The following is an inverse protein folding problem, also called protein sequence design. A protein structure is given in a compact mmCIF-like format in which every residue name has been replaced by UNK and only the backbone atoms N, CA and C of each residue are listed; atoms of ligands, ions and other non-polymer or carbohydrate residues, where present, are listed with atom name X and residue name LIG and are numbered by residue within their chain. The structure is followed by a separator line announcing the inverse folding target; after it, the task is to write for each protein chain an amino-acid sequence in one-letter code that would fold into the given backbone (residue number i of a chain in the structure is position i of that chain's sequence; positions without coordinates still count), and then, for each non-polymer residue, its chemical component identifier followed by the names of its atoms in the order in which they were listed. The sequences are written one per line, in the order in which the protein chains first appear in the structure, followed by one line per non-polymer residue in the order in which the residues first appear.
data_IF_656518116945
#
_entry.id   IF_656518116945
#
_cell.length_a   1.000
_cell.length_b   1.000
_cell.length_c   1.000
_cell.angle_alpha   90.00
_cell.angle_beta   90.00
_cell.angle_gamma   90.00
#
_symmetry.space_group_name_H-M   'P 1'
#
loop_
_entity.id
_entity.type
_entity.pdbx_description
1 polymer ?
#
# COMPACT_ATOMS: atom_id res chain seq x y z
N UNK A 1 -3.34 -7.47 -19.95
CA UNK A 1 -2.13 -7.24 -21.07
C UNK A 1 -2.94 -6.35 -22.15
N UNK A 2 -4.25 -7.20 -22.47
CA UNK A 2 -5.04 -6.74 -23.45
C UNK A 2 -5.53 -5.51 -23.52
N UNK A 3 -6.19 -5.27 -22.24
CA UNK A 3 -7.02 -4.01 -21.57
C UNK A 3 -6.09 -3.38 -21.73
N UNK A 4 -4.94 -3.30 -20.97
CA UNK A 4 -3.81 -1.85 -20.84
C UNK A 4 -3.23 -1.82 -22.91
N UNK A 5 -3.24 -2.44 -23.49
CA UNK A 5 -2.69 -2.52 -25.05
C UNK A 5 -4.04 -1.37 -25.66
N UNK A 6 -5.16 -1.92 -25.17
CA UNK A 6 -6.74 -1.02 -25.31
C UNK A 6 -6.20 0.40 -25.37
N UNK A 7 -6.30 0.75 -24.06
CA UNK A 7 -6.02 2.17 -23.65
C UNK A 7 -4.86 2.85 -24.23
N UNK A 8 -3.56 1.94 -24.28
CA UNK A 8 -2.97 2.89 -24.99
C UNK A 8 -2.30 1.92 -25.98
N UNK A 9 -2.12 2.31 -27.23
CA UNK A 9 -1.36 1.05 -28.21
C UNK A 9 0.06 1.38 -27.99
N UNK A 10 0.71 2.74 -27.41
CA UNK A 10 1.96 2.80 -28.05
C UNK A 10 2.62 2.86 -26.25
N UNK A 11 2.20 2.35 -25.66
CA UNK A 11 2.81 1.72 -24.04
C UNK A 11 3.06 0.85 -24.59
N UNK A 12 5.08 0.88 -23.98
CA UNK A 12 5.40 -0.32 -23.76
C UNK A 12 5.43 -1.23 -22.25
N UNK A 13 5.08 -2.46 -22.42
CA UNK A 13 4.06 -2.84 -21.09
C UNK A 13 4.84 -3.55 -20.86
N UNK A 14 6.07 -4.48 -19.77
CA UNK A 14 6.55 -5.96 -19.63
C UNK A 14 5.50 -6.31 -18.06
N UNK A 15 5.43 -7.35 -17.82
CA UNK A 15 4.83 -8.51 -16.84
C UNK A 15 5.71 -9.25 -15.93
N UNK A 16 6.12 -8.81 -15.27
CA UNK A 16 6.71 -9.62 -14.39
C UNK A 16 5.89 -10.15 -13.25
N UNK A 17 6.35 -11.47 -12.64
CA UNK A 17 5.99 -12.26 -11.53
C UNK A 17 7.33 -12.81 -10.93
N UNK A 18 7.21 -12.19 -9.60
CA UNK A 18 8.08 -12.65 -8.68
C UNK A 18 7.78 -11.55 -7.05
N UNK A 19 8.61 -12.31 -5.84
CA UNK A 19 8.62 -11.42 -4.51
C UNK A 19 9.47 -9.95 -5.15
N UNK A 20 8.43 -9.44 -4.72
CA UNK A 20 8.89 -7.25 -4.63
C UNK A 20 10.17 -7.34 -4.17
N UNK A 21 10.72 -8.20 -2.96
CA UNK A 21 11.68 -8.24 -2.23
C UNK A 21 12.95 -8.66 -3.34
N UNK A 22 12.99 -9.21 -4.30
CA UNK A 22 14.04 -9.83 -5.08
C UNK A 22 13.93 -8.87 -6.89
N UNK A 23 12.99 -7.51 -6.71
CA UNK A 23 12.82 -7.17 -7.50
C UNK A 23 13.75 -5.92 -8.18
N UNK A 24 14.67 -5.94 -8.78
CA UNK A 24 15.30 -4.57 -8.81
C UNK A 24 14.91 -3.54 -9.56
N UNK A 25 15.01 -2.39 -9.23
CA UNK A 25 14.33 -1.12 -9.58
C UNK A 25 15.20 0.15 -9.92
N UNK A 26 14.92 0.19 -11.28
CA UNK A 26 16.14 1.28 -11.78
C UNK A 26 15.33 2.26 -12.33
N UNK A 27 16.08 3.44 -12.52
CA UNK A 27 16.11 4.46 -13.38
C UNK A 27 14.31 5.12 -12.99
N UNK A 28 13.45 4.51 -12.41
CA UNK A 28 12.05 4.82 -12.13
C UNK A 28 11.95 6.11 -11.91
N UNK A 29 11.11 7.32 -12.85
CA UNK A 29 10.17 8.31 -12.49
C UNK A 29 9.41 7.71 -11.89
N UNK A 30 8.48 7.22 -11.73
CA UNK A 30 7.31 7.07 -10.59
C UNK A 30 7.24 5.50 -10.64
N UNK A 31 6.56 5.18 -9.24
CA UNK A 31 6.70 4.10 -8.42
C UNK A 31 5.26 3.40 -7.98
N UNK A 32 4.27 2.92 -7.70
CA UNK A 32 3.23 2.91 -7.67
C UNK A 32 2.83 1.37 -6.42
N UNK A 33 2.49 1.36 -5.35
CA UNK A 33 2.01 0.22 -4.43
C UNK A 33 0.46 0.01 -3.88
N UNK A 34 0.24 -0.77 -4.04
CA UNK A 34 -1.51 -0.31 -3.95
C UNK A 34 -1.83 -1.75 -3.22
N UNK A 35 -2.08 -1.19 -1.96
CA UNK A 35 -2.51 -2.53 -1.53
C UNK A 35 -1.49 -4.23 -0.81
N UNK A 36 0.25 -3.51 -1.34
CA UNK A 36 0.70 -4.60 -1.24
C UNK A 36 1.53 -4.85 0.01
N UNK A 37 2.32 -3.60 0.55
CA UNK A 37 3.26 -3.69 1.51
C UNK A 37 2.07 -4.42 3.13
N UNK A 38 1.22 -3.85 2.66
CA UNK A 38 0.67 -4.69 4.23
C UNK A 38 0.88 -6.52 3.85
N UNK A 39 1.00 -7.11 3.28
CA UNK A 39 0.68 -8.40 3.02
C UNK A 39 2.37 -9.22 3.53
N UNK A 40 3.30 -7.90 3.22
CA UNK A 40 4.56 -8.42 3.63
C UNK A 40 5.26 -8.62 5.36
N UNK A 41 6.24 -9.03 5.93
CA UNK A 41 6.41 -9.15 6.71
C UNK A 41 6.81 -7.96 7.42
N UNK A 42 6.80 -6.99 8.58
CA UNK A 42 7.21 -6.04 9.27
C UNK A 42 8.54 -6.07 8.96
N UNK A 43 9.25 -6.84 8.73
CA UNK A 43 10.59 -6.95 9.24
C UNK A 43 11.62 -6.98 7.32
N UNK A 44 10.95 -7.00 6.82
CA UNK A 44 11.09 -6.76 5.14
C UNK A 44 10.77 -6.20 4.33
N UNK A 45 9.89 -4.91 5.05
CA UNK A 45 9.23 -3.53 4.41
C UNK A 45 10.18 -2.55 4.49
N UNK A 46 11.24 -2.30 5.28
CA UNK A 46 12.35 -1.49 5.24
C UNK A 46 13.07 -1.20 4.38
N UNK A 47 13.66 -2.95 3.87
CA UNK A 47 14.46 -3.13 2.81
C UNK A 47 13.41 -2.83 1.51
N UNK A 48 12.31 -2.95 0.94
CA UNK A 48 11.40 -3.11 0.20
C UNK A 48 11.86 -1.52 -0.23
N UNK A 49 10.62 -0.68 0.78
CA UNK A 49 11.02 0.82 0.68
C UNK A 49 12.56 1.36 0.42
N UNK A 50 14.16 1.02 0.99
CA UNK A 50 14.81 1.44 0.23
C UNK A 50 15.23 0.97 -1.06
N UNK A 51 14.95 0.08 -1.31
CA UNK A 51 14.97 -0.24 -2.95
C UNK A 51 14.16 0.44 -3.40
N UNK A 52 12.79 0.77 -3.51
CA UNK A 52 12.31 1.78 -4.36
C UNK A 52 12.77 2.88 -4.19
N UNK A 53 13.20 3.69 -3.07
CA UNK A 53 13.61 4.91 -2.99
C UNK A 53 15.26 4.97 -3.68
N UNK A 54 16.04 4.05 -3.23
CA UNK A 54 17.28 4.18 -4.58
C UNK A 54 16.68 3.72 -5.85
N UNK A 55 15.57 2.51 -6.52
CA UNK A 55 15.44 2.65 -7.72
C UNK A 55 15.26 3.94 -8.20
N UNK A 56 14.34 4.97 -7.80
CA UNK A 56 13.97 6.33 -8.39
C UNK A 56 15.20 7.32 -8.69
N UNK A 57 14.94 7.69 -9.87
CA UNK A 57 15.28 9.19 -10.09
C UNK A 57 15.06 10.06 -9.13
N UNK A 58 16.01 11.23 -8.92
CA UNK A 58 16.35 12.10 -8.21
C UNK A 58 14.50 13.22 -9.09
N UNK A 59 13.65 13.48 -7.93
CA UNK A 59 12.42 14.17 -8.48
C UNK A 59 11.30 13.18 -8.58
N UNK A 60 11.38 11.79 -8.68
CA UNK A 60 11.10 10.82 -9.16
C UNK A 60 9.88 10.45 -7.45
N UNK A 61 8.87 10.13 -8.31
CA UNK A 61 7.24 9.85 -6.80
C UNK A 61 7.00 8.73 -6.87
N UNK A 62 7.05 8.67 -5.15
CA UNK A 62 6.31 7.07 -5.18
C UNK A 62 5.06 7.10 -4.48
N UNK A 63 3.94 6.67 -5.15
CA UNK A 63 2.90 6.44 -4.68
C UNK A 63 2.32 5.50 -3.72
N UNK A 64 1.61 5.37 -2.72
CA UNK A 64 1.23 3.89 -2.05
C UNK A 64 0.13 4.33 -1.66
N UNK A 65 -1.07 3.26 -1.35
CA UNK A 65 -2.03 3.37 -0.47
C UNK A 65 -2.22 1.94 0.22
N UNK A 66 -2.03 1.94 1.70
CA UNK A 66 -2.31 0.64 2.19
C UNK A 66 -3.60 0.43 3.25
N UNK A 67 -3.62 -0.54 3.78
CA UNK A 67 -4.32 -0.43 4.83
C UNK A 67 -3.78 -0.48 6.35
N UNK A 68 -4.43 -0.12 7.56
CA UNK A 68 -3.65 0.92 8.57
C UNK A 68 -4.16 -0.14 9.80
N UNK A 69 -3.81 0.21 10.88
CA UNK A 69 -4.59 0.16 12.15
C UNK A 69 -4.27 1.39 13.00
N UNK A 70 -5.17 1.33 13.39
CA UNK A 70 -5.30 3.21 15.17
C UNK A 70 -3.89 2.80 15.99
N UNK A 71 -3.45 3.34 16.55
CA UNK A 71 -2.77 2.82 17.56
C UNK A 71 -3.61 2.95 18.86
N UNK A 72 -4.93 3.62 19.05
CA UNK A 72 -5.61 3.88 20.01
C UNK A 72 -6.71 2.50 19.58
N UNK A 73 -7.00 1.58 20.81
CA UNK A 73 -7.70 0.35 20.18
C UNK A 73 -9.22 0.56 20.07
N UNK A 74 -9.84 1.98 20.80
CA UNK A 74 -10.95 2.14 20.99
C UNK A 74 -11.65 2.76 19.36
N UNK A 75 -10.30 3.54 18.87
CA UNK A 75 -10.45 3.98 17.13
C UNK A 75 -10.67 3.28 16.39
N UNK A 76 -9.63 2.28 16.60
CA UNK A 76 -9.58 1.22 15.96
C UNK A 76 -10.69 0.39 15.41
N UNK A 77 -11.65 -0.19 16.74
CA UNK A 77 -13.02 -0.80 16.74
C UNK A 77 -14.19 0.29 16.36
N UNK A 78 -13.94 1.65 16.52
CA UNK A 78 -15.19 2.84 15.75
C UNK A 78 -14.90 2.63 14.16
N UNK A 79 -13.49 2.35 13.97
CA UNK A 79 -13.56 3.03 12.81
C UNK A 79 -13.86 0.89 11.93
N UNK A 80 -13.32 -0.15 12.27
CA UNK A 80 -14.13 -1.27 11.95
C UNK A 80 -15.52 -1.92 12.10
N UNK A 81 -16.07 -1.09 12.74
CA UNK A 81 -17.48 -1.60 12.83
C UNK A 81 -18.04 -0.21 11.82
N UNK A 82 -17.69 0.81 11.77
CA UNK A 82 -18.27 1.72 11.02
C UNK A 82 -17.80 1.03 9.49
N UNK A 83 -16.62 0.52 8.83
CA UNK A 83 -16.25 0.28 7.75
C UNK A 83 -17.10 -1.53 7.35
N UNK A 84 -17.34 -2.44 8.33
CA UNK A 84 -18.62 -3.09 8.19
C UNK A 84 -19.80 -2.82 8.06
N UNK A 85 -20.24 -1.81 8.77
CA UNK A 85 -21.48 -1.18 8.39
C UNK A 85 -21.34 -0.83 6.52
N UNK A 86 -20.58 0.03 6.37
CA UNK A 86 -20.04 0.29 4.97
C UNK A 86 -19.91 -0.74 3.94
N UNK A 87 -19.35 -1.74 4.28
CA UNK A 87 -19.57 -3.77 3.74
C UNK A 87 -20.86 -3.81 3.32
N UNK A 88 -21.99 -3.51 4.80
CA UNK A 88 -23.15 -4.48 4.52
C UNK A 88 -24.17 -3.74 3.40
N UNK A 89 -23.88 -2.56 2.91
CA UNK A 89 -24.70 -2.29 1.80
C UNK A 89 -24.50 -2.95 0.56
N UNK A 90 -23.08 -3.48 0.46
CA UNK A 90 -23.37 -4.44 -1.24
C UNK A 90 -22.78 -6.07 -1.12
N UNK A 91 -22.27 -6.48 0.72
CA UNK A 91 -22.19 -7.65 1.09
C UNK A 91 -22.83 -8.27 2.19
N UNK A 92 -23.31 -9.53 2.15
CA UNK A 92 -23.80 -10.06 2.92
C UNK A 92 -22.79 -10.53 4.79
N UNK A 93 -23.33 -10.34 6.02
CA UNK A 93 -22.58 -10.12 7.13
C UNK A 93 -21.69 -11.52 7.37
N UNK A 94 -21.99 -12.63 6.54
CA UNK A 94 -21.34 -13.98 6.44
C UNK A 94 -20.25 -13.71 5.66
N UNK A 95 -20.08 -13.38 4.42
CA UNK A 95 -18.92 -12.89 3.40
C UNK A 95 -18.36 -11.70 4.03
N UNK A 96 -18.53 -10.74 4.30
CA UNK A 96 -17.92 -9.78 5.24
C UNK A 96 -16.32 -10.98 6.48
N UNK A 97 -16.77 -11.52 7.28
CA UNK A 97 -16.74 -12.23 8.38
C UNK A 97 -15.65 -13.15 7.92
N UNK A 98 -16.04 -14.45 6.43
CA UNK A 98 -15.28 -15.05 5.92
C UNK A 98 -14.13 -14.22 5.29
N UNK A 99 -14.22 -13.51 4.45
CA UNK A 99 -13.29 -12.53 4.32
C UNK A 99 -12.23 -11.82 5.23
N UNK A 100 -12.83 -11.58 6.36
CA UNK A 100 -11.88 -11.18 7.66
C UNK A 100 -11.04 -12.58 8.22
N UNK A 101 -11.44 -13.59 8.21
CA UNK A 101 -11.41 -14.67 8.69
C UNK A 101 -10.06 -15.38 8.05
N UNK A 102 -10.20 -14.87 6.36
CA UNK A 102 -8.79 -15.25 5.61
C UNK A 102 -8.07 -14.73 5.75
N UNK A 103 -8.39 -13.05 5.86
CA UNK A 103 -7.62 -11.75 5.56
C UNK A 103 -6.68 -11.80 6.79
N UNK A 104 -7.22 -12.77 8.21
CA UNK A 104 -6.36 -11.96 9.26
C UNK A 104 -5.36 -12.84 9.58
N UNK A 105 -4.31 -13.92 8.98
CA UNK A 105 -3.32 -14.38 9.29
C UNK A 105 -2.52 -13.56 8.08
N UNK A 106 -2.89 -12.71 7.17
CA UNK A 106 -2.21 -12.62 5.75
C UNK A 106 -1.86 -10.68 6.03
N UNK A 107 -3.16 -10.46 6.82
CA UNK A 107 -2.64 -9.02 7.06
C UNK A 107 -1.58 -8.78 7.94
N UNK A 108 -1.14 -7.61 7.29
CA UNK A 108 -0.12 -7.25 9.02
C UNK A 108 0.11 -5.29 8.25
N UNK A 109 -0.89 -4.69 8.97
CA UNK A 109 -1.11 -3.36 8.58
C UNK A 109 -0.13 -2.44 9.53
N UNK A 110 0.60 -1.26 9.82
CA UNK A 110 1.24 -0.76 10.39
C UNK A 110 0.33 0.51 10.33
N UNK A 111 0.85 0.88 11.94
CA UNK A 111 -0.24 2.67 12.12
C UNK A 111 0.48 3.35 10.96
N UNK A 112 -0.59 4.01 10.88
CA UNK A 112 -0.02 5.50 9.71
C UNK A 112 1.13 6.12 9.69
N UNK A 113 1.78 6.54 11.38
CA UNK A 113 2.63 7.21 11.62
C UNK A 113 3.87 6.34 11.65
N UNK A 114 4.13 5.21 11.48
CA UNK A 114 4.52 3.76 11.52
C UNK A 114 5.29 4.05 9.90
N UNK A 115 4.43 4.12 8.99
CA UNK A 115 4.56 4.11 8.09
C UNK A 115 5.30 5.10 7.60
N UNK A 116 4.80 6.33 7.73
CA UNK A 116 5.64 7.42 7.47
C UNK A 116 7.29 7.63 8.02
N UNK A 117 7.32 7.21 9.09
CA UNK A 117 8.86 7.46 9.94
C UNK A 117 9.18 6.02 9.13
N UNK A 118 8.88 4.82 8.24
CA UNK A 118 9.50 3.70 7.64
C UNK A 118 10.24 4.72 6.38
N UNK A 119 9.31 5.64 5.74
CA UNK A 119 9.21 6.41 4.42
C UNK A 119 10.44 7.61 4.92
N UNK A 120 10.79 7.96 6.08
CA UNK A 120 11.71 8.95 6.74
C UNK A 120 12.79 8.16 6.50
N UNK A 121 13.29 7.18 6.84
CA UNK A 121 14.21 6.34 7.10
C UNK A 121 14.88 6.55 6.42
N UNK A 122 14.10 5.74 5.29
CA UNK A 122 15.15 5.77 3.58
C UNK A 122 15.50 6.71 2.72
N UNK A 123 15.04 7.96 2.87
CA UNK A 123 15.50 9.35 2.56
C UNK A 123 14.43 10.06 1.97
N UNK A 124 13.07 9.62 2.18
CA UNK A 124 11.87 10.44 1.45
C UNK A 124 11.42 11.70 3.00
N UNK A 125 11.97 12.93 2.32
CA UNK A 125 11.60 13.98 3.38
C UNK A 125 10.29 14.78 2.87
N UNK A 126 9.72 15.08 1.52
CA UNK A 126 8.80 15.61 1.42
C UNK A 126 7.73 14.35 1.26
N UNK A 127 6.93 14.40 1.70
CA UNK A 127 5.44 13.05 2.10
C UNK A 127 4.50 13.59 2.20
N UNK A 128 3.13 13.70 1.19
CA UNK A 128 1.91 14.46 1.41
C UNK A 128 0.81 13.27 1.19
N UNK A 129 0.23 12.96 2.30
CA UNK A 129 -0.96 12.28 2.30
C UNK A 129 -2.14 13.17 1.22
N UNK A 130 -2.83 12.38 0.68
CA UNK A 130 -3.94 12.68 0.04
C UNK A 130 -4.76 12.10 -0.18
N UNK A 131 -5.45 10.74 0.64
CA UNK A 131 -6.25 10.20 0.71
C UNK A 131 -6.46 9.61 1.81
N UNK A 132 -7.93 9.11 2.76
CA UNK A 132 -7.71 8.54 3.89
C UNK A 132 -9.38 7.89 3.59
N UNK A 133 -9.29 6.60 3.91
CA UNK A 133 -10.75 6.61 4.12
C UNK A 133 -11.11 5.11 4.60
N UNK A 134 -11.71 5.19 6.35
CA UNK A 134 -11.55 4.26 7.43
C UNK A 134 -10.26 3.96 7.70
N UNK A 135 -9.89 2.57 7.95
CA UNK A 135 -8.33 2.25 8.28
C UNK A 135 -7.52 2.22 6.76
N UNK A 136 -7.75 2.59 5.71
CA UNK A 136 -6.56 2.53 4.64
C UNK A 136 -6.31 4.39 4.36
N UNK A 137 -5.22 4.28 4.03
CA UNK A 137 -4.50 5.47 3.69
C UNK A 137 -3.92 5.61 2.27
N UNK A 138 -3.20 6.67 1.63
CA UNK A 138 -2.53 6.60 0.99
C UNK A 138 -1.63 8.32 0.92
N UNK A 139 -0.98 7.81 0.09
CA UNK A 139 0.57 9.10 0.09
C UNK A 139 1.07 9.38 -1.21
N UNK A 140 1.56 10.09 -1.86
CA UNK A 140 3.22 10.48 -2.22
C UNK A 140 4.21 11.08 -1.49
N UNK A 141 5.34 10.19 -1.96
CA UNK A 141 6.46 10.61 -1.56
C UNK A 141 7.47 10.93 -2.86
N UNK A 142 8.37 12.66 -2.05
CA UNK A 142 9.46 12.36 -3.67
C UNK A 142 10.58 12.42 -3.30
N UNK A 143 11.89 11.82 -3.71
CA UNK A 143 12.83 11.77 -3.78
C UNK A 143 13.66 12.84 -4.29
#
# INVERSE_FOLDING_TARGET
EKKLREMNPWAEVEFGKGDIRDIIIDHASLITSLFTLQFMPRRDRLQVLDNIYEGLNIGGAFIFAEKTVCENPRFQDMLTFNYYDYKRKNFSTEDIMDKERTLRHMLKPNPWNELLDMLHSVGFEDIQPFWRDHMFGGAIAIK
#
